data_IF_587264594903
#
_entry.id   IF_587264594903
#
_cell.length_a   1.000
_cell.length_b   1.000
_cell.length_c   1.000
_cell.angle_alpha   90.00
_cell.angle_beta   90.00
_cell.angle_gamma   90.00
#
_symmetry.space_group_name_H-M   'P 1'
#
loop_
_entity.id
_entity.type
_entity.pdbx_description
1 polymer ?
#
# COMPACT_ATOMS: atom_id res chain seq x y z
N UNK A 1 18.50 -7.80 -3.65
CA UNK A 1 17.25 -7.97 -3.93
C UNK A 1 16.25 -7.53 -3.37
N UNK A 2 16.41 -7.56 -2.09
CA UNK A 2 15.25 -6.93 -0.98
C UNK A 2 14.97 -5.37 -1.11
N UNK A 3 15.72 -4.24 -1.27
CA UNK A 3 15.91 -3.03 -1.42
C UNK A 3 14.94 -2.52 -2.38
N UNK A 4 14.72 -3.16 -3.83
CA UNK A 4 14.27 -2.76 -4.55
C UNK A 4 12.43 -3.21 -4.81
N UNK A 5 12.52 -4.46 -4.19
CA UNK A 5 11.10 -4.92 -3.37
C UNK A 5 10.82 -3.64 -2.20
N UNK A 6 11.04 -3.86 -0.94
CA UNK A 6 10.35 -2.98 0.10
C UNK A 6 10.12 -1.55 -0.73
N UNK A 7 11.24 -0.85 -1.16
CA UNK A 7 10.95 0.41 -2.10
C UNK A 7 10.15 0.34 -2.65
N UNK A 8 9.58 -0.40 -3.89
CA UNK A 8 8.45 -0.38 -4.62
C UNK A 8 7.13 -0.72 -3.84
N UNK A 9 7.19 -1.81 -2.71
CA UNK A 9 6.07 -1.81 -1.97
C UNK A 9 5.72 -0.05 -0.82
N UNK A 10 6.60 0.36 -0.71
CA UNK A 10 6.38 1.56 -0.30
C UNK A 10 5.61 2.35 -0.70
N UNK A 11 6.42 2.83 -2.05
CA UNK A 11 5.78 3.73 -3.17
C UNK A 11 4.07 3.47 -3.35
N UNK A 12 3.82 1.76 -3.29
CA UNK A 12 2.61 1.56 -3.51
C UNK A 12 1.92 2.07 -2.43
N UNK A 13 2.15 1.71 -0.85
CA UNK A 13 1.14 2.38 -0.17
C UNK A 13 1.45 3.50 0.28
N UNK A 14 2.10 4.00 0.22
CA UNK A 14 1.91 5.67 0.00
C UNK A 14 0.67 6.45 -0.83
N UNK A 15 0.57 5.68 -2.49
CA UNK A 15 -0.52 5.99 -3.34
C UNK A 15 -1.48 5.24 -3.19
N UNK A 16 -1.95 3.93 -2.25
CA UNK A 16 -2.92 4.12 -1.45
C UNK A 16 -3.61 5.15 -0.40
N UNK A 17 -2.57 5.29 0.31
CA UNK A 17 -2.85 6.32 1.18
C UNK A 17 -3.33 7.93 1.30
N UNK A 18 -2.88 7.77 -0.13
CA UNK A 18 -3.43 9.27 -1.21
C UNK A 18 -4.69 9.25 -1.63
N UNK A 19 -4.95 7.90 -2.47
CA UNK A 19 -6.45 7.50 -2.83
C UNK A 19 -7.37 7.61 -1.98
N UNK A 20 -7.06 6.59 -0.55
CA UNK A 20 -8.44 6.31 0.31
C UNK A 20 -8.40 8.09 0.95
N UNK A 21 -7.69 8.40 1.28
CA UNK A 21 -7.50 9.90 1.66
C UNK A 21 -8.55 11.41 1.11
N UNK A 22 -8.31 10.81 -0.51
CA UNK A 22 -9.12 11.81 -1.40
C UNK A 22 -10.52 10.66 -1.36
N UNK A 23 -11.00 9.77 -1.40
CA UNK A 23 -11.97 9.39 -1.81
C UNK A 23 -12.60 9.32 -0.51
N UNK A 24 -12.02 9.54 0.69
CA UNK A 24 -12.73 9.60 2.00
C UNK A 24 -12.89 11.29 2.06
N UNK A 25 -12.21 12.33 1.04
CA UNK A 25 -12.75 13.77 1.46
C UNK A 25 -13.98 13.73 0.12
N UNK A 26 -14.18 13.25 -0.42
CA UNK A 26 -15.41 13.12 -1.86
C UNK A 26 -16.53 12.40 -0.95
N UNK A 27 -16.38 11.52 -0.33
CA UNK A 27 -17.70 10.55 -0.16
C UNK A 27 -18.03 11.07 1.89
N UNK A 28 -17.18 10.78 1.85
CA UNK A 28 -17.38 11.70 3.85
C UNK A 28 -16.83 13.28 4.13
N UNK A 29 -17.19 13.45 4.66
CA UNK A 29 -17.35 14.85 5.42
C UNK A 29 -16.04 14.70 6.41
N UNK A 30 -15.16 14.20 6.63
CA UNK A 30 -14.39 13.56 6.88
C UNK A 30 -13.26 12.27 7.06
N UNK A 31 -12.16 12.61 6.66
CA UNK A 31 -11.16 11.85 6.67
C UNK A 31 -11.20 10.50 7.78
N UNK A 32 -11.30 9.43 7.67
CA UNK A 32 -11.35 8.64 9.06
C UNK A 32 -9.57 8.41 8.41
N UNK A 33 -8.83 8.83 9.49
CA UNK A 33 -7.15 8.32 9.21
C UNK A 33 -6.86 7.10 9.69
N UNK A 34 -7.80 6.46 10.42
CA UNK A 34 -7.39 5.31 11.07
C UNK A 34 -7.78 4.34 10.02
N UNK A 35 -8.52 4.08 9.15
CA UNK A 35 -8.78 3.44 8.45
C UNK A 35 -8.01 3.79 6.72
N UNK A 36 -7.58 4.74 6.56
CA UNK A 36 -6.59 4.94 5.87
C UNK A 36 -5.39 4.53 5.78
N UNK A 37 -4.73 4.48 7.18
CA UNK A 37 -3.55 4.18 7.57
C UNK A 37 -3.55 2.15 7.74
N UNK A 38 -4.86 2.06 8.28
CA UNK A 38 -4.74 0.51 8.23
C UNK A 38 -4.90 0.06 6.43
N UNK A 39 -5.48 0.69 5.60
CA UNK A 39 -5.62 0.29 4.35
C UNK A 39 -4.30 0.01 3.44
N UNK A 40 -3.39 1.47 4.17
CA UNK A 40 -2.00 1.62 3.27
C UNK A 40 -1.13 0.40 3.96
N UNK A 41 -0.88 -0.34 5.37
CA UNK A 41 -0.10 -0.89 5.50
C UNK A 41 -0.46 -2.46 5.35
N UNK A 42 -2.23 -2.99 5.23
CA UNK A 42 -2.76 -4.43 4.89
C UNK A 42 -2.43 -4.34 2.86
N UNK A 43 -1.92 -2.77 2.22
CA UNK A 43 -1.63 -2.70 0.77
C UNK A 43 0.03 -3.23 0.68
N UNK A 44 0.70 -2.35 1.45
CA UNK A 44 1.90 -2.50 1.52
C UNK A 44 2.68 -4.29 1.64
N UNK A 45 1.34 -4.84 2.98
CA UNK A 45 2.20 -6.08 2.79
C UNK A 45 1.36 -7.23 2.20
N UNK A 46 0.49 -7.14 1.80
CA UNK A 46 0.53 -7.67 0.22
C UNK A 46 0.95 -7.52 -0.67
N UNK A 47 1.06 -6.59 -1.15
CA UNK A 47 2.27 -6.20 -2.41
C UNK A 47 3.25 -6.70 -1.80
N UNK A 48 4.34 -6.26 -1.35
CA UNK A 48 5.71 -7.51 -0.53
C UNK A 48 5.36 -8.49 -0.64
N UNK A 49 4.48 -9.48 0.14
CA UNK A 49 4.21 -10.52 -0.31
C UNK A 49 4.05 -11.12 -2.11
N UNK A 50 3.59 -10.46 -2.45
CA UNK A 50 3.33 -10.61 -3.91
C UNK A 50 4.48 -10.48 -4.76
N UNK A 51 5.47 -9.57 -4.52
CA UNK A 51 6.72 -9.67 -4.96
C UNK A 51 7.97 -10.35 -4.58
N UNK A 52 7.57 -11.21 -2.93
CA UNK A 52 8.65 -12.06 -2.73
C UNK A 52 8.25 -13.25 -3.54
N UNK A 53 6.64 -13.83 -3.80
CA UNK A 53 6.54 -15.22 -4.48
C UNK A 53 7.03 -14.76 -5.54
N UNK A 54 6.56 -14.09 -6.54
CA UNK A 54 7.34 -13.15 -8.20
C UNK A 54 8.23 -13.71 -7.99
N UNK A 55 9.59 -13.09 -6.82
CA UNK A 55 10.85 -13.22 -7.26
C UNK A 55 11.20 -14.90 -6.50
N UNK A 56 10.88 -15.32 -6.23
CA UNK A 56 11.05 -16.80 -5.64
C UNK A 56 10.40 -17.50 -6.78
N UNK A 57 9.73 -17.65 -7.79
CA UNK A 57 9.24 -18.08 -9.02
C UNK A 57 10.13 -18.12 -10.12
N UNK A 58 10.88 -16.76 -10.57
CA UNK A 58 11.28 -16.12 -11.01
C UNK A 58 13.03 -16.63 -10.90
N UNK A 59 13.56 -17.57 -10.21
CA UNK A 59 14.81 -17.93 -10.09
C UNK A 59 14.68 -19.96 -10.24
#
# INVERSE_FOLDING_TARGET
MNFKVYGGASVFAFAIIIIYSLVSCLFYDKVNWIQVILSGIVAFCLFTMSLYIVQKLNK
#
